data_IF_441493534978
#
_entry.id   IF_441493534978
#
_cell.length_a   1.000
_cell.length_b   1.000
_cell.length_c   1.000
_cell.angle_alpha   90.00
_cell.angle_beta   90.00
_cell.angle_gamma   90.00
#
_symmetry.space_group_name_H-M   'P 1'
#
loop_
_entity.id
_entity.type
_entity.pdbx_description
1 polymer ?
#
# COMPACT_ATOMS: atom_id res chain seq x y z
N UNK A 1 -27.66 62.24 19.38
CA UNK A 1 -26.18 62.17 18.95
C UNK A 1 -25.28 61.25 19.51
N UNK A 2 -25.22 60.00 18.87
CA UNK A 2 -24.05 59.55 19.34
C UNK A 2 -24.12 58.08 18.57
N UNK A 3 -23.32 57.33 18.04
CA UNK A 3 -23.31 56.58 17.53
C UNK A 3 -22.30 55.57 17.93
N UNK A 4 -22.46 54.52 18.42
CA UNK A 4 -21.61 53.15 19.51
C UNK A 4 -21.10 52.28 18.39
N UNK A 5 -20.22 51.97 18.21
CA UNK A 5 -19.32 51.14 17.77
C UNK A 5 -19.60 49.67 17.40
N UNK A 6 -20.16 49.67 15.77
CA UNK A 6 -20.60 47.93 16.12
C UNK A 6 -18.96 46.90 16.39
N UNK A 7 -19.58 45.66 17.05
CA UNK A 7 -18.86 44.82 17.54
C UNK A 7 -18.03 44.21 16.36
N UNK A 8 -16.79 43.74 16.16
CA UNK A 8 -16.35 42.88 14.90
C UNK A 8 -16.67 41.56 15.50
N UNK A 9 -17.13 40.75 15.08
CA UNK A 9 -17.34 39.24 15.53
C UNK A 9 -16.47 38.58 14.98
N UNK A 10 -15.33 37.96 15.57
CA UNK A 10 -14.26 37.01 15.45
C UNK A 10 -14.65 36.22 15.00
N UNK A 11 -14.43 35.73 13.23
CA UNK A 11 -14.83 34.94 12.79
C UNK A 11 -13.36 33.53 12.99
N UNK A 12 -14.05 32.75 13.63
CA UNK A 12 -12.63 31.90 13.93
C UNK A 12 -13.21 30.55 13.46
N UNK A 13 -13.27 30.71 11.71
CA UNK A 13 -13.51 29.53 10.45
C UNK A 13 -12.48 29.67 9.62
N UNK A 14 -11.11 29.56 9.77
CA UNK A 14 -10.26 30.09 8.90
C UNK A 14 -8.70 28.99 9.09
N UNK A 15 -8.87 28.06 9.57
CA UNK A 15 -7.90 27.36 10.09
C UNK A 15 -7.40 26.00 9.64
N UNK A 16 -8.55 25.57 8.72
CA UNK A 16 -8.47 24.53 7.90
C UNK A 16 -7.90 24.48 6.28
N UNK A 17 -6.96 24.74 6.21
CA UNK A 17 -6.05 24.60 4.80
C UNK A 17 -6.15 23.31 4.66
N UNK A 18 -7.36 23.10 3.51
CA UNK A 18 -7.36 21.74 2.95
C UNK A 18 -6.06 21.58 2.47
N UNK A 19 -5.45 20.47 2.33
CA UNK A 19 -4.11 20.08 1.66
C UNK A 19 -4.67 19.81 0.16
N UNK A 20 -4.69 20.62 -0.40
CA UNK A 20 -5.34 20.39 -1.74
C UNK A 20 -4.40 19.07 -2.79
N UNK A 21 -4.47 18.33 -3.65
CA UNK A 21 -3.86 17.64 -4.37
C UNK A 21 -3.27 18.65 -4.81
N UNK A 22 -3.79 19.41 -5.67
CA UNK A 22 -3.31 20.34 -6.73
C UNK A 22 -1.69 21.22 -6.18
N UNK A 23 -1.34 20.42 -5.42
CA UNK A 23 0.50 20.61 -5.09
C UNK A 23 1.25 19.70 -5.63
N UNK A 24 0.72 18.78 -6.55
CA UNK A 24 1.66 17.97 -7.73
C UNK A 24 1.85 18.74 -8.85
N UNK A 25 1.64 20.15 -9.19
CA UNK A 25 1.72 20.58 -10.54
C UNK A 25 3.17 20.75 -10.20
N UNK A 26 3.93 20.15 -10.88
CA UNK A 26 5.87 20.00 -11.15
C UNK A 26 5.39 20.99 -12.49
N UNK A 27 6.29 21.94 -12.35
CA UNK A 27 6.66 23.34 -13.16
C UNK A 27 6.71 22.28 -14.62
N UNK A 28 5.92 22.99 -16.01
CA UNK A 28 6.32 22.63 -17.48
C UNK A 28 7.84 22.54 -17.74
N UNK A 29 7.98 21.41 -17.53
CA UNK A 29 9.19 21.26 -19.09
C UNK A 29 8.62 20.35 -19.89
N UNK A 30 8.58 21.35 -21.17
CA UNK A 30 7.61 20.94 -22.60
C UNK A 30 7.80 19.48 -22.39
N UNK A 31 7.03 18.78 -22.90
CA UNK A 31 6.91 17.45 -23.46
C UNK A 31 6.52 16.36 -23.31
N UNK A 32 5.68 16.22 -22.51
CA UNK A 32 4.83 14.76 -21.85
C UNK A 32 4.10 15.24 -20.77
N UNK A 33 3.06 14.95 -20.97
CA UNK A 33 2.11 14.75 -19.75
C UNK A 33 2.22 13.46 -18.92
N UNK A 34 1.94 13.55 -17.57
CA UNK A 34 1.65 12.44 -16.57
C UNK A 34 0.83 11.40 -17.31
N UNK A 35 0.25 11.66 -17.92
CA UNK A 35 -1.03 11.13 -18.98
C UNK A 35 -0.31 9.96 -19.77
N UNK A 36 1.00 10.78 -20.57
CA UNK A 36 1.61 10.07 -21.65
C UNK A 36 2.38 8.75 -21.17
N UNK A 37 3.22 9.29 -19.80
CA UNK A 37 3.88 7.99 -19.52
C UNK A 37 3.39 7.36 -18.67
N UNK A 38 2.22 7.48 -18.20
CA UNK A 38 1.27 6.11 -17.93
C UNK A 38 0.59 5.12 -19.05
N UNK A 39 0.28 5.84 -20.52
CA UNK A 39 -0.62 5.29 -21.12
C UNK A 39 1.17 4.23 -22.13
N UNK A 40 1.89 5.26 -22.30
CA UNK A 40 3.19 4.14 -22.73
C UNK A 40 3.76 2.64 -21.70
N UNK A 41 3.59 3.36 -20.17
CA UNK A 41 4.37 2.17 -19.31
C UNK A 41 2.88 0.97 -19.57
N UNK A 42 1.79 1.03 -20.12
CA UNK A 42 0.87 -0.19 -20.61
C UNK A 42 0.46 -0.04 -21.79
N UNK A 43 1.34 0.12 -22.73
CA UNK A 43 1.31 0.47 -23.98
C UNK A 43 2.65 -0.08 -25.24
N UNK A 44 3.59 0.02 -24.26
CA UNK A 44 4.75 -0.19 -24.58
C UNK A 44 4.99 -1.32 -23.79
N UNK A 45 4.30 -2.66 -23.89
CA UNK A 45 5.22 -3.85 -23.46
C UNK A 45 6.56 -3.38 -23.51
N UNK A 46 7.30 -3.55 -22.44
CA UNK A 46 8.56 -3.30 -22.19
C UNK A 46 9.57 -4.16 -22.95
N UNK A 47 9.66 -4.09 -23.79
CA UNK A 47 10.70 -4.76 -24.97
C UNK A 47 12.05 -4.13 -24.40
N UNK A 48 12.19 -4.41 -23.25
CA UNK A 48 13.61 -4.78 -23.15
C UNK A 48 14.10 -5.73 -23.34
N UNK A 49 15.56 -5.85 -24.14
CA UNK A 49 16.30 -7.02 -24.81
C UNK A 49 16.63 -7.55 -23.20
N UNK A 50 15.66 -8.57 -23.07
CA UNK A 50 16.36 -9.63 -21.86
C UNK A 50 16.97 -11.00 -22.43
N UNK A 51 17.77 -11.04 -21.97
CA UNK A 51 18.87 -12.75 -22.34
C UNK A 51 18.72 -13.03 -21.19
N UNK A 52 17.69 -13.60 -20.83
CA UNK A 52 17.87 -14.15 -19.52
C UNK A 52 17.38 -15.66 -19.17
N UNK A 53 17.82 -16.61 -19.06
CA UNK A 53 17.39 -18.08 -18.54
C UNK A 53 17.76 -17.99 -17.08
N UNK A 54 17.80 -16.86 -16.42
CA UNK A 54 17.72 -16.94 -15.28
C UNK A 54 16.53 -16.36 -14.32
N UNK A 55 15.76 -15.17 -14.79
CA UNK A 55 14.27 -14.88 -14.40
C UNK A 55 13.78 -15.91 -14.26
N UNK A 56 13.58 -16.96 -15.27
CA UNK A 56 12.71 -17.63 -15.45
C UNK A 56 12.60 -18.70 -14.36
N UNK A 57 13.93 -18.69 -13.62
CA UNK A 57 13.91 -19.66 -12.56
C UNK A 57 13.37 -19.32 -10.99
N UNK A 58 13.32 -17.55 -11.15
CA UNK A 58 13.11 -17.05 -9.84
C UNK A 58 11.56 -17.15 -9.67
N UNK A 59 11.08 -17.25 -11.10
CA UNK A 59 9.45 -16.34 -10.77
C UNK A 59 8.73 -17.66 -11.10
N UNK A 60 9.11 -18.97 -10.57
CA UNK A 60 8.63 -20.32 -11.34
C UNK A 60 8.40 -20.98 -9.94
N UNK A 61 7.91 -20.46 -8.51
CA UNK A 61 7.43 -21.35 -7.61
C UNK A 61 5.78 -20.74 -7.85
N UNK A 62 5.10 -21.66 -9.14
CA UNK A 62 4.30 -21.35 -9.33
C UNK A 62 2.87 -22.27 -7.75
N UNK A 63 2.25 -21.47 -7.22
CA UNK A 63 1.11 -22.11 -6.26
C UNK A 63 0.32 -22.54 -7.79
N UNK A 64 0.13 -24.08 -7.78
CA UNK A 64 -1.46 -24.59 -8.58
C UNK A 64 -2.35 -24.28 -8.06
N UNK A 65 -3.33 -23.35 -7.45
CA UNK A 65 -4.39 -23.16 -6.85
C UNK A 65 -5.13 -23.77 -7.59
N UNK A 66 -6.43 -23.67 -7.07
CA UNK A 66 -8.12 -24.34 -7.98
C UNK A 66 -8.48 -23.09 -8.48
N UNK A 67 -8.84 -23.46 -9.80
CA UNK A 67 -9.29 -22.22 -11.35
C UNK A 67 -10.43 -21.83 -10.02
N UNK A 68 -10.07 -20.22 -10.29
CA UNK A 68 -10.75 -18.75 -9.59
C UNK A 68 -12.67 -19.55 -9.76
N UNK A 69 -13.38 -19.87 -10.74
CA UNK A 69 -14.50 -20.79 -10.81
C UNK A 69 -14.56 -21.63 -9.78
N UNK A 70 -13.64 -22.78 -9.34
CA UNK A 70 -13.97 -23.43 -8.68
C UNK A 70 -14.30 -23.55 -7.16
N UNK A 71 -13.30 -22.29 -6.64
CA UNK A 71 -12.87 -21.78 -5.61
C UNK A 71 -13.91 -20.59 -5.15
N UNK A 72 -14.86 -19.99 -6.29
CA UNK A 72 -16.03 -19.51 -5.79
C UNK A 72 -17.54 -20.33 -6.16
N UNK A 73 -16.83 -21.26 -6.72
CA UNK A 73 -18.37 -22.42 -6.35
C UNK A 73 -18.64 -22.71 -5.34
N UNK A 74 -17.36 -23.44 -4.24
CA UNK A 74 -16.71 -23.96 -3.11
C UNK A 74 -17.15 -23.41 -1.96
N UNK A 75 -16.76 -22.17 -2.15
CA UNK A 75 -17.17 -21.28 -1.01
C UNK A 75 -18.26 -21.04 -1.29
N UNK A 76 -19.49 -20.89 -2.21
CA UNK A 76 -20.97 -20.71 -2.25
C UNK A 76 -21.60 -21.71 -2.05
N UNK A 77 -20.70 -23.42 -1.86
CA UNK A 77 -21.59 -24.74 -1.10
C UNK A 77 -21.47 -24.51 0.44
N UNK A 78 -20.28 -23.54 0.73
CA UNK A 78 -19.83 -23.87 2.05
C UNK A 78 -20.93 -22.79 2.76
N UNK A 79 -21.38 -21.87 2.29
CA UNK A 79 -22.35 -20.83 2.52
C UNK A 79 -23.81 -21.43 2.76
N UNK A 80 -24.05 -22.05 1.38
CA UNK A 80 -25.45 -22.91 1.75
C UNK A 80 -25.47 -23.97 2.52
N UNK A 81 -24.57 -24.72 2.69
CA UNK A 81 -24.20 -25.95 3.83
C UNK A 81 -24.31 -24.82 5.61
N UNK A 82 -23.77 -24.19 5.38
CA UNK A 82 -23.43 -23.42 6.88
C UNK A 82 -25.12 -23.57 7.35
N UNK A 83 -25.50 -22.80 6.63
CA UNK A 83 -26.91 -21.85 6.92
C UNK A 83 -26.63 -20.97 8.71
N UNK A 84 -25.32 -20.63 8.11
CA UNK A 84 -25.40 -19.30 9.27
C UNK A 84 -25.97 -18.36 9.65
N UNK A 85 -26.92 -18.56 10.98
CA UNK A 85 -27.64 -17.04 11.69
C UNK A 85 -26.63 -16.02 11.33
N UNK A 86 -25.69 -16.11 11.18
CA UNK A 86 -24.79 -14.63 11.55
C UNK A 86 -24.70 -14.04 10.16
N UNK A 87 -24.86 -14.86 9.11
CA UNK A 87 -24.70 -14.25 7.45
C UNK A 87 -26.13 -13.38 7.67
N UNK A 88 -26.19 -12.31 7.42
CA UNK A 88 -27.32 -11.17 6.91
C UNK A 88 -27.54 -11.61 5.49
N UNK A 89 -26.11 -11.42 4.63
CA UNK A 89 -26.32 -11.71 3.00
C UNK A 89 -25.37 -11.79 2.58
N UNK A 90 -25.69 -12.21 1.32
CA UNK A 90 -24.23 -12.26 0.50
C UNK A 90 -24.17 -12.01 -0.66
N UNK A 91 -22.89 -11.48 -1.55
CA UNK A 91 -23.02 -11.28 -3.17
C UNK A 91 -21.89 -12.03 -3.65
N UNK A 92 -22.22 -12.60 -4.86
CA UNK A 92 -20.87 -13.24 -5.24
C UNK A 92 -20.94 -11.72 -6.82
N UNK A 93 -19.52 -11.50 -6.80
CA UNK A 93 -19.46 -10.47 -8.41
C UNK A 93 -18.25 -10.71 -8.76
N UNK A 94 -18.18 -10.17 -10.05
CA UNK A 94 -17.14 -9.93 -10.74
C UNK A 94 -16.28 -8.65 -11.16
N UNK A 95 -15.27 -7.93 -10.79
CA UNK A 95 -14.90 -6.93 -11.16
C UNK A 95 -14.04 -7.20 -12.93
N UNK A 96 -14.27 -6.74 -13.82
CA UNK A 96 -13.86 -6.98 -15.37
C UNK A 96 -13.13 -5.74 -15.73
N UNK A 97 -12.32 -5.66 -16.78
CA UNK A 97 -11.76 -4.58 -17.18
C UNK A 97 -12.56 -3.33 -17.70
N UNK A 98 -13.72 -3.20 -17.73
CA UNK A 98 -15.03 -2.75 -17.81
C UNK A 98 -15.82 -1.48 -17.01
N UNK A 99 -15.58 -2.28 -15.74
CA UNK A 99 -16.08 -1.99 -14.38
C UNK A 99 -15.58 -0.92 -13.84
N UNK A 100 -15.49 0.47 -13.83
CA UNK A 100 -15.28 1.80 -13.58
C UNK A 100 -15.85 2.93 -13.28
N UNK A 101 -15.75 3.29 -12.04
CA UNK A 101 -14.51 3.32 -11.19
C UNK A 101 -15.04 2.29 -9.82
N UNK A 102 -16.20 2.67 -10.00
CA UNK A 102 -17.02 1.47 -8.55
C UNK A 102 -18.22 1.20 -8.89
N UNK A 103 -18.71 0.34 -8.87
CA UNK A 103 -19.73 -1.54 -9.34
C UNK A 103 -20.20 -1.79 -7.55
N UNK A 104 -21.71 -1.30 -7.33
CA UNK A 104 -22.39 -1.09 -6.56
C UNK A 104 -22.70 -2.70 -6.71
N UNK A 105 -22.80 -3.22 -5.51
CA UNK A 105 -22.93 -4.51 -5.81
C UNK A 105 -24.27 -5.33 -4.77
N UNK A 106 -25.47 -4.35 -4.60
CA UNK A 106 -26.62 -4.76 -4.19
C UNK A 106 -26.50 -5.08 -3.14
N UNK A 107 -25.63 -4.79 -1.95
CA UNK A 107 -25.40 -5.10 0.02
C UNK A 107 -26.02 -3.89 0.33
N UNK A 108 -27.15 -3.45 1.07
CA UNK A 108 -27.11 -2.66 2.01
C UNK A 108 -26.17 -2.78 3.36
N UNK A 109 -25.24 -1.96 3.95
CA UNK A 109 -24.96 -1.83 5.27
C UNK A 109 -25.50 -0.83 6.43
N UNK A 110 -25.82 -1.60 7.22
CA UNK A 110 -25.94 -0.23 8.56
C UNK A 110 -24.67 -0.08 9.16
N UNK A 111 -24.73 1.21 9.27
CA UNK A 111 -22.83 1.78 10.41
C UNK A 111 -22.24 0.70 11.85
N UNK A 112 -21.41 0.13 11.33
CA UNK A 112 -20.83 -0.87 11.96
C UNK A 112 -20.81 -2.09 11.52
N UNK A 113 -22.04 -2.77 10.84
CA UNK A 113 -22.10 -3.61 10.03
C UNK A 113 -20.47 -3.89 9.19
N UNK A 114 -20.32 -5.26 9.49
CA UNK A 114 -19.06 -5.83 9.21
C UNK A 114 -19.54 -6.28 7.48
N UNK A 115 -18.38 -6.37 6.43
CA UNK A 115 -18.65 -7.55 5.00
C UNK A 115 -17.10 -7.50 5.09
N UNK A 116 -17.65 -8.63 5.13
CA UNK A 116 -16.11 -9.96 4.46
C UNK A 116 -15.80 -10.22 3.23
N UNK A 117 -15.03 -9.93 2.05
CA UNK A 117 -14.50 -9.96 0.83
C UNK A 117 -13.76 -11.00 0.73
N UNK A 118 -13.84 -12.43 0.23
CA UNK A 118 -13.15 -13.26 -0.82
C UNK A 118 -12.77 -13.36 -1.89
N UNK A 119 -11.76 -13.41 -2.25
CA UNK A 119 -11.17 -12.73 -3.34
C UNK A 119 -10.45 -13.80 -4.29
N UNK A 120 -10.59 -14.05 -5.16
CA UNK A 120 -9.31 -14.54 -6.01
C UNK A 120 -9.54 -14.00 -7.95
N UNK A 121 -8.51 -14.58 -8.34
CA UNK A 121 -8.03 -13.81 -9.91
C UNK A 121 -6.59 -13.31 -9.47
N UNK A 122 -6.65 -12.71 -11.10
CA UNK A 122 -5.35 -11.78 -10.94
C UNK A 122 -5.49 -10.21 -12.04
N UNK A 123 -4.00 -9.75 -11.85
CA UNK A 123 -4.39 -8.62 -12.77
C UNK A 123 -2.78 -8.60 -13.44
N UNK A 124 -2.49 -8.58 -14.74
CA UNK A 124 -1.55 -9.20 -15.32
C UNK A 124 -0.70 -7.48 -15.80
N UNK A 125 0.16 -7.66 -15.03
CA UNK A 125 1.68 -6.26 -15.91
C UNK A 125 1.92 -6.71 -17.02
N UNK A 126 2.48 -8.24 -17.07
CA UNK A 126 2.98 -9.06 -17.96
C UNK A 126 2.80 -10.36 -18.08
N UNK A 127 2.54 -11.05 -18.90
CA UNK A 127 2.18 -12.31 -19.13
C UNK A 127 3.63 -12.94 -19.24
N UNK A 128 4.54 -12.44 -20.56
CA UNK A 128 5.42 -13.12 -20.84
C UNK A 128 6.55 -12.71 -20.00
N UNK A 129 6.42 -12.20 -18.79
CA UNK A 129 7.34 -12.60 -17.53
C UNK A 129 6.79 -12.90 -16.20
N UNK A 130 5.30 -13.41 -16.43
CA UNK A 130 4.57 -13.78 -15.22
C UNK A 130 4.78 -12.72 -14.33
N UNK A 131 4.26 -11.44 -14.82
CA UNK A 131 4.13 -10.28 -14.06
C UNK A 131 2.85 -9.95 -13.43
N UNK A 132 2.53 -10.31 -12.32
CA UNK A 132 1.05 -10.08 -11.63
C UNK A 132 0.88 -9.62 -10.46
N UNK A 133 -0.19 -8.73 -10.46
CA UNK A 133 -0.64 -8.94 -9.08
C UNK A 133 -1.74 -9.50 -8.38
N UNK A 134 -1.73 -10.25 -7.01
CA UNK A 134 -2.97 -10.65 -6.09
C UNK A 134 -4.15 -9.58 -5.96
N UNK A 135 -5.45 -9.98 -6.27
CA UNK A 135 -6.84 -8.92 -6.30
C UNK A 135 -6.88 -8.30 -5.17
N UNK A 136 -6.47 -8.87 -3.97
CA UNK A 136 -6.53 -7.84 -2.46
C UNK A 136 -5.09 -6.67 -2.90
N UNK A 137 -4.30 -6.47 -3.55
CA UNK A 137 -3.22 -5.50 -3.65
C UNK A 137 -4.49 -4.48 -4.71
N UNK A 138 -4.95 -4.76 -5.41
CA UNK A 138 -5.80 -3.58 -6.21
C UNK A 138 -7.48 -3.18 -6.10
N UNK A 139 -7.60 -4.32 -5.16
CA UNK A 139 -9.36 -4.73 -4.88
C UNK A 139 -9.34 -3.32 -3.89
N UNK A 140 -10.54 -2.64 -4.14
CA UNK A 140 -11.08 -1.61 -2.98
C UNK A 140 -12.40 -1.43 -2.68
N UNK A 141 -12.80 -0.98 -1.58
CA UNK A 141 -14.21 -1.51 -1.36
C UNK A 141 -14.75 -0.16 -0.68
N UNK A 142 -16.12 0.58 -0.45
CA UNK A 142 -16.31 1.42 0.57
C UNK A 142 -18.16 1.12 0.70
N UNK A 143 -18.58 1.79 1.40
CA UNK A 143 -20.04 2.53 1.83
C UNK A 143 -20.26 3.60 0.56
N UNK A 144 -20.86 3.71 -0.09
CA UNK A 144 -21.06 4.73 -1.15
C UNK A 144 -20.94 6.04 -0.77
N UNK A 145 -20.44 6.71 -1.45
CA UNK A 145 -20.03 8.32 -1.70
C UNK A 145 -18.94 8.58 -0.44
N UNK A 146 -18.19 8.25 0.42
CA UNK A 146 -17.35 8.55 2.04
C UNK A 146 -16.50 7.42 2.14
N UNK A 147 -15.97 7.89 2.79
CA UNK A 147 -14.44 7.47 2.93
C UNK A 147 -14.40 6.75 4.48
N UNK A 148 -13.48 5.71 4.97
CA UNK A 148 -11.99 5.85 4.04
C UNK A 148 -12.51 4.77 3.28
N UNK A 149 -11.73 4.32 2.26
CA UNK A 149 -12.29 3.26 1.62
C UNK A 149 -11.23 1.99 1.89
N UNK A 150 -11.33 0.89 1.74
CA UNK A 150 -11.47 -0.36 2.23
C UNK A 150 -9.94 -0.94 1.31
N UNK A 151 -9.05 -1.15 1.93
CA UNK A 151 -7.98 -2.19 1.28
C UNK A 151 -7.84 -3.34 2.01
N UNK A 152 -8.04 -4.58 1.56
CA UNK A 152 -7.46 -5.69 2.35
C UNK A 152 -6.40 -6.26 2.13
N UNK A 153 -5.41 -5.34 0.75
CA UNK A 153 -4.25 -6.37 0.80
C UNK A 153 -3.75 -7.66 0.63
N UNK A 154 -5.07 -8.52 1.59
CA UNK A 154 -4.55 -9.61 1.42
C UNK A 154 -6.36 -10.21 0.42
N UNK A 155 -5.83 -11.84 -0.17
CA UNK A 155 -6.97 -12.19 -0.48
C UNK A 155 -8.23 -12.34 0.16
N UNK A 156 -8.37 -12.27 1.44
CA UNK A 156 -9.28 -12.01 2.26
C UNK A 156 -9.22 -10.58 2.91
N UNK A 157 -10.43 -10.08 3.61
CA UNK A 157 -10.28 -9.34 4.30
C UNK A 157 -12.43 -8.66 4.96
N UNK A 158 -11.78 -8.18 5.62
CA UNK A 158 -13.44 -7.24 6.50
C UNK A 158 -13.03 -5.97 6.53
N UNK A 159 -14.54 -5.22 6.32
CA UNK A 159 -14.20 -4.07 6.51
C UNK A 159 -15.46 -3.82 7.35
N UNK A 160 -15.71 -2.52 8.34
CA UNK A 160 -16.59 -2.23 8.46
C UNK A 160 -17.25 -1.12 7.93
N UNK A 161 -18.69 -1.16 8.01
CA UNK A 161 -19.34 -0.10 7.16
C UNK A 161 -18.77 1.65 8.11
N UNK A 162 -18.77 2.61 7.75
CA UNK A 162 -18.70 3.71 8.08
C UNK A 162 -19.89 4.15 8.51
N UNK A 163 -20.95 3.89 7.54
CA UNK A 163 -22.39 4.53 7.64
C UNK A 163 -23.51 4.05 6.83
N UNK A 164 -24.77 4.11 7.06
CA UNK A 164 -25.33 3.13 6.40
C UNK A 164 -25.10 3.65 4.93
N UNK A 165 -25.35 2.39 4.21
CA UNK A 165 -25.59 2.77 2.71
C UNK A 165 -25.12 1.70 2.00
N UNK A 166 -25.08 1.52 0.71
CA UNK A 166 -24.51 0.42 -0.07
C UNK A 166 -23.62 0.23 -0.45
N UNK A 167 -23.11 -1.02 -0.70
CA UNK A 167 -21.48 -1.45 -0.40
C UNK A 167 -20.87 -1.26 -2.39
N UNK A 168 -20.21 -0.38 -2.33
CA UNK A 168 -19.56 -0.43 -3.37
C UNK A 168 -18.25 -0.86 -3.71
N UNK A 169 -17.92 -1.48 -4.43
CA UNK A 169 -15.88 -2.15 -5.20
C UNK A 169 -15.90 -1.74 -5.97
N UNK A 170 -14.19 -1.54 -6.31
CA UNK A 170 -13.35 -0.66 -7.09
C UNK A 170 -12.36 -1.78 -7.27
N UNK A 171 -12.03 -1.50 -7.94
CA UNK A 171 -10.37 -1.85 -8.63
C UNK A 171 -9.11 -0.43 -9.16
N UNK A 172 -8.34 -0.28 -8.55
CA UNK A 172 -7.11 0.58 -8.73
C UNK A 172 -5.82 -0.30 -9.03
N UNK A 173 -4.82 0.52 -10.18
CA UNK A 173 -3.83 -0.25 -10.28
C UNK A 173 -2.97 0.85 -9.32
N UNK A 174 -3.09 1.36 -8.60
CA UNK A 174 -1.74 1.95 -7.49
C UNK A 174 -2.67 3.32 -7.35
N UNK A 175 -2.86 4.55 -7.36
CA UNK A 175 -3.35 5.21 -6.95
C UNK A 175 -4.38 6.17 -6.88
N UNK A 176 -5.21 6.69 -6.15
CA UNK A 176 -6.40 7.33 -6.54
C UNK A 176 -6.06 8.74 -6.78
N UNK A 177 -6.80 9.46 -7.70
CA UNK A 177 -6.55 11.05 -7.74
C UNK A 177 -7.15 11.59 -6.74
N UNK A 178 -7.93 11.37 -6.09
CA UNK A 178 -8.71 11.78 -4.87
C UNK A 178 -8.96 10.80 -3.84
N UNK A 179 -9.60 11.26 -2.52
CA UNK A 179 -9.95 10.93 -1.48
C UNK A 179 -11.32 9.62 -2.09
N UNK A 180 -12.21 10.68 -2.98
CA UNK A 180 -13.25 10.59 -3.20
C UNK A 180 -13.26 9.37 -4.15
N UNK A 181 -12.04 8.58 -4.12
CA UNK A 181 -11.95 7.32 -5.11
C UNK A 181 -12.22 7.40 -6.81
N UNK A 182 -11.72 9.40 -7.36
CA UNK A 182 -11.35 9.20 -8.57
C UNK A 182 -10.29 8.22 -9.36
N UNK A 183 -10.05 7.92 -10.17
CA UNK A 183 -9.05 6.66 -10.62
C UNK A 183 -8.33 8.09 -11.04
N UNK A 184 -6.58 8.06 -10.47
CA UNK A 184 -5.62 8.57 -11.18
C UNK A 184 -5.30 8.17 -12.45
N UNK A 185 -5.31 7.12 -12.94
CA UNK A 185 -5.42 6.66 -14.16
C UNK A 185 -6.37 6.49 -15.48
N UNK A 186 -5.92 6.96 -16.63
CA UNK A 186 -7.27 7.08 -17.18
C UNK A 186 -7.87 5.80 -17.88
N UNK A 187 -9.34 6.05 -17.79
CA UNK A 187 -10.45 4.94 -18.17
C UNK A 187 -9.53 3.85 -18.97
N UNK A 188 -9.23 4.37 -19.86
CA UNK A 188 -8.68 4.00 -21.29
C UNK A 188 -7.60 2.44 -20.98
N UNK A 189 -6.70 2.92 -20.04
CA UNK A 189 -6.24 2.21 -19.80
C UNK A 189 -6.11 0.82 -19.12
N UNK A 190 -7.28 1.39 -17.81
CA UNK A 190 -7.93 0.34 -17.68
C UNK A 190 -8.52 -1.60 -18.70
N UNK A 191 -9.37 -0.47 -19.58
CA UNK A 191 -10.14 -0.93 -20.12
C UNK A 191 -8.55 -2.26 -20.79
N UNK A 192 -7.95 -1.73 -21.17
CA UNK A 192 -6.97 -2.59 -22.19
C UNK A 192 -6.00 -3.32 -21.05
N UNK A 193 -6.68 -3.14 -19.78
CA UNK A 193 -5.63 -4.53 -18.53
C UNK A 193 -6.56 -5.32 -18.60
N UNK A 194 -5.19 -6.53 -18.45
CA UNK A 194 -5.89 -7.95 -18.44
C UNK A 194 -5.83 -8.52 -16.94
N UNK A 195 -7.37 -7.87 -16.69
CA UNK A 195 -8.02 -8.14 -15.01
C UNK A 195 -8.73 -8.86 -15.14
N UNK A 196 -9.02 -9.37 -14.29
CA UNK A 196 -9.85 -10.70 -13.73
C UNK A 196 -10.01 -10.64 -11.73
N UNK A 197 -10.89 -9.92 -11.57
CA UNK A 197 -11.46 -10.35 -9.98
C UNK A 197 -12.82 -10.90 -9.78
N UNK A 198 -12.84 -12.39 -9.21
CA UNK A 198 -13.96 -12.94 -9.16
C UNK A 198 -14.03 -12.61 -7.54
N UNK A 199 -14.93 -12.64 -6.60
CA UNK A 199 -15.36 -12.57 -5.29
C UNK A 199 -16.75 -12.68 -4.86
N UNK A 200 -16.47 -12.77 -3.18
CA UNK A 200 -18.12 -12.59 -2.54
C UNK A 200 -17.88 -12.00 -1.51
N UNK A 201 -18.90 -11.30 -1.27
CA UNK A 201 -19.40 -10.28 -0.04
C UNK A 201 -20.15 -10.75 0.80
N UNK A 202 -19.49 -11.26 1.93
CA UNK A 202 -20.27 -12.08 3.18
C UNK A 202 -20.70 -10.28 4.07
N UNK A 203 -21.80 -10.01 4.30
CA UNK A 203 -22.68 -9.40 4.98
C UNK A 203 -22.96 -9.68 6.68
N UNK A 204 -22.36 -9.16 7.15
CA UNK A 204 -22.89 -9.98 8.87
C UNK A 204 -23.73 -9.27 9.81
N UNK A 205 -24.41 -10.44 10.30
CA UNK A 205 -25.24 -9.64 11.06
C UNK A 205 -24.47 -9.10 12.45
N UNK A 206 -23.54 -9.78 12.83
CA UNK A 206 -22.90 -9.63 14.41
C UNK A 206 -21.37 -9.35 14.18
N UNK A 207 -20.37 -10.12 14.86
CA UNK A 207 -19.22 -10.42 14.79
C UNK A 207 -18.75 -11.42 13.51
N UNK A 208 -18.15 -10.73 12.31
CA UNK A 208 -17.32 -11.76 11.23
C UNK A 208 -16.51 -12.72 11.56
N UNK A 209 -15.73 -13.12 12.88
CA UNK A 209 -15.15 -13.40 13.55
C UNK A 209 -16.08 -14.80 14.02
N UNK A 210 -17.60 -14.68 14.55
CA UNK A 210 -18.34 -15.48 14.47
C UNK A 210 -18.71 -16.05 13.35
N UNK A 211 -18.95 -15.64 12.28
CA UNK A 211 -19.87 -15.97 11.10
C UNK A 211 -18.74 -16.59 10.40
N UNK A 212 -17.64 -16.48 10.49
CA UNK A 212 -16.58 -17.01 9.56
C UNK A 212 -16.46 -18.10 10.03
N UNK A 213 -15.85 -18.54 11.78
CA UNK A 213 -16.15 -19.61 12.19
C UNK A 213 -17.04 -20.63 12.01
N UNK A 214 -18.12 -20.27 11.68
CA UNK A 214 -19.48 -21.31 11.16
C UNK A 214 -19.24 -21.85 10.11
N UNK A 215 -19.09 -20.70 8.97
CA UNK A 215 -18.52 -21.36 7.87
C UNK A 215 -17.12 -22.01 7.60
N UNK A 216 -16.41 -22.39 8.25
CA UNK A 216 -15.01 -23.06 8.82
C UNK A 216 -15.65 -24.39 8.75
N UNK A 217 -16.80 -24.46 9.91
CA UNK A 217 -16.78 -25.77 10.04
C UNK A 217 -17.64 -26.38 9.40
N UNK A 218 -17.78 -25.91 7.63
CA UNK A 218 -18.20 -26.77 6.57
C UNK A 218 -16.91 -26.90 6.52
N UNK A 219 -16.00 -26.50 5.70
CA UNK A 219 -14.63 -26.30 5.06
C UNK A 219 -13.91 -24.89 4.98
N UNK A 220 -13.26 -25.03 4.14
CA UNK A 220 -12.55 -23.74 3.73
C UNK A 220 -12.01 -23.65 1.96
N UNK A 221 -12.25 -22.53 1.42
CA UNK A 221 -11.52 -23.12 0.03
C UNK A 221 -10.73 -21.56 -0.04
N UNK A 222 -9.45 -22.39 -0.34
CA UNK A 222 -8.09 -21.67 -0.67
C UNK A 222 -7.69 -21.04 0.73
N UNK A 223 -7.87 -21.74 2.05
CA UNK A 223 -7.45 -20.86 3.04
C UNK A 223 -8.16 -19.56 3.39
N UNK A 224 -9.07 -19.18 2.75
CA UNK A 224 -9.15 -17.87 2.63
C UNK A 224 -10.34 -17.48 4.15
N UNK A 225 -10.99 -17.92 4.21
CA UNK A 225 -11.97 -18.19 5.54
C UNK A 225 -11.20 -18.09 6.43
N UNK A 226 -9.92 -19.13 7.02
CA UNK A 226 -9.10 -19.53 7.89
C UNK A 226 -8.13 -18.44 7.72
N UNK A 227 -7.66 -17.63 6.85
CA UNK A 227 -6.74 -16.72 6.96
C UNK A 227 -7.52 -15.51 7.22
N UNK A 228 -8.69 -15.26 7.14
CA UNK A 228 -9.14 -13.99 7.50
C UNK A 228 -9.45 -14.19 8.80
N UNK A 229 -9.86 -15.27 9.40
CA UNK A 229 -10.23 -15.53 10.85
C UNK A 229 -8.97 -14.98 11.74
N UNK A 230 -8.05 -15.57 11.39
CA UNK A 230 -6.55 -15.59 12.13
C UNK A 230 -6.04 -13.93 12.05
N UNK A 231 -6.11 -13.42 11.02
CA UNK A 231 -6.41 -12.10 10.48
C UNK A 231 -6.99 -10.86 11.81
N UNK A 232 -8.30 -11.40 11.74
CA UNK A 232 -9.31 -10.55 13.18
C UNK A 232 -8.97 -10.87 14.46
N UNK A 233 -8.25 -12.61 14.59
CA UNK A 233 -8.11 -12.83 15.77
C UNK A 233 -6.51 -11.99 16.42
N UNK A 234 -5.55 -12.31 15.07
CA UNK A 234 -4.35 -11.26 15.77
C UNK A 234 -5.04 -9.73 16.53
N UNK A 235 -5.97 -9.12 16.05
CA UNK A 235 -6.32 -8.11 15.78
C UNK A 235 -4.67 -6.85 15.80
N UNK A 236 -4.39 -6.94 14.76
CA UNK A 236 -2.95 -6.16 14.99
C UNK A 236 -3.42 -4.74 14.23
N UNK A 237 -2.97 -3.61 15.05
CA UNK A 237 -2.78 -2.30 15.12
C UNK A 237 -1.61 -1.68 14.85
N UNK A 238 -1.86 -0.64 13.74
CA UNK A 238 -0.58 0.22 13.65
C UNK A 238 0.33 1.03 14.35
N UNK A 239 1.25 1.12 14.61
CA UNK A 239 1.96 1.65 15.88
C UNK A 239 1.70 2.86 15.73
N UNK A 240 1.52 3.35 17.09
CA UNK A 240 0.76 4.96 17.34
C UNK A 240 1.55 5.95 16.24
N UNK A 241 0.84 6.96 15.83
CA UNK A 241 1.45 7.92 15.77
C UNK A 241 1.60 7.55 14.04
N UNK A 242 1.45 6.44 13.69
CA UNK A 242 1.68 6.05 12.09
C UNK A 242 0.21 5.83 10.99
N UNK A 243 0.11 6.35 10.10
CA UNK A 243 -0.96 5.92 9.13
C UNK A 243 -0.67 5.09 7.76
N UNK A 244 -1.82 4.57 6.71
CA UNK A 244 -1.28 4.18 5.93
C UNK A 244 -1.01 5.52 4.93
N UNK A 245 -0.61 5.25 4.15
CA UNK A 245 -0.29 6.18 2.64
C UNK A 245 -1.56 5.67 2.10
N UNK A 246 -2.43 6.98 1.36
CA UNK A 246 -3.77 6.90 0.54
C UNK A 246 -3.16 5.81 -0.32
N UNK A 247 -4.47 5.45 -1.13
CA UNK A 247 -4.15 4.29 -1.75
C UNK A 247 -3.62 3.16 -1.35
N UNK A 248 -3.19 2.93 0.00
CA UNK A 248 -2.34 1.85 0.60
C UNK A 248 -2.72 1.33 1.96
N UNK A 249 -3.52 0.52 2.03
CA UNK A 249 -4.41 -0.35 2.74
C UNK A 249 -3.36 -1.69 3.69
N UNK A 250 -3.96 -1.86 5.01
CA UNK A 250 -3.46 -3.14 5.37
C UNK A 250 -1.95 -3.08 6.17
N UNK A 251 -2.24 -2.10 6.33
CA UNK A 251 -0.43 -1.51 6.67
C UNK A 251 0.14 -2.24 8.42
N UNK A 252 -1.64 -2.51 9.10
CA UNK A 252 -1.24 -3.41 9.83
C UNK A 252 -1.25 -4.59 10.06
N UNK A 253 -1.31 -5.25 8.75
CA UNK A 253 -0.60 -6.46 8.89
C UNK A 253 0.44 -6.63 8.74
N UNK A 254 1.63 -6.04 7.61
CA UNK A 254 2.70 -5.66 7.43
C UNK A 254 3.56 -5.29 8.61
N UNK A 255 3.31 -4.07 8.87
CA UNK A 255 3.78 -3.49 10.22
C UNK A 255 2.92 -3.16 11.64
N UNK A 256 3.69 -3.68 12.58
CA UNK A 256 3.20 -3.88 14.09
C UNK A 256 4.32 -3.28 14.76
N UNK A 257 3.78 -2.97 16.02
CA UNK A 257 4.42 -2.56 17.33
C UNK A 257 4.52 -4.02 18.49
N UNK A 258 5.62 -5.12 18.07
CA UNK A 258 6.05 -5.76 19.37
C UNK A 258 5.75 -5.49 20.80
N UNK A 259 6.03 -5.62 22.34
CA UNK A 259 6.04 -5.79 23.32
C UNK A 259 7.90 -5.13 23.98
N UNK A 260 8.11 -5.10 22.68
CA UNK A 260 9.52 -4.28 23.18
C UNK A 260 9.72 -3.10 22.70
N UNK A 261 8.46 -2.68 21.87
CA UNK A 261 8.09 -1.01 21.23
C UNK A 261 8.77 -1.46 20.22
N UNK A 262 9.43 -2.83 19.24
CA UNK A 262 10.18 -2.59 18.03
C UNK A 262 9.29 -2.42 16.73
N UNK A 263 8.96 -1.73 15.66
CA UNK A 263 8.50 -2.14 14.77
C UNK A 263 8.35 -2.90 13.87
N UNK A 264 7.88 -4.57 14.29
CA UNK A 264 8.35 -5.57 13.01
C UNK A 264 7.72 -4.89 11.69
N UNK A 265 8.24 -5.76 10.91
CA UNK A 265 7.55 -5.90 9.55
C UNK A 265 7.71 -7.57 8.77
N UNK A 266 6.42 -7.65 8.61
CA UNK A 266 6.12 -9.00 7.85
C UNK A 266 5.55 -8.73 6.60
N UNK A 267 6.21 -9.22 4.82
CA UNK A 267 5.19 -8.83 3.92
C UNK A 267 5.91 -10.04 3.00
N UNK A 268 4.24 -10.38 2.41
CA UNK A 268 4.77 -11.31 1.83
C UNK A 268 3.68 -10.99 0.54
N UNK A 269 4.48 -10.67 -0.83
CA UNK A 269 3.44 -10.51 -2.00
C UNK A 269 2.81 -8.98 -1.67
N UNK A 270 2.63 -8.87 -1.06
CA UNK A 270 2.01 -7.39 -0.58
C UNK A 270 2.87 -5.91 -1.17
N UNK A 271 2.17 -4.69 -0.80
CA UNK A 271 2.71 -3.81 -1.01
C UNK A 271 2.25 -2.72 0.26
N UNK A 272 2.90 -2.29 1.01
CA UNK A 272 1.85 -1.46 2.11
C UNK A 272 3.45 -0.46 2.73
N UNK A 273 2.98 1.14 2.34
CA UNK A 273 3.71 1.98 3.09
C UNK A 273 2.83 2.88 4.10
N UNK A 274 3.53 2.97 5.13
CA UNK A 274 2.91 3.26 6.23
C UNK A 274 4.04 4.66 6.43
N UNK A 275 3.08 6.22 6.76
CA UNK A 275 3.79 7.26 7.07
C UNK A 275 3.30 7.95 8.76
N UNK A 276 4.22 8.58 8.86
CA UNK A 276 4.29 9.74 10.37
C UNK A 276 4.46 11.29 9.95
N UNK A 277 3.49 11.93 9.76
CA UNK A 277 3.99 13.36 9.89
C UNK A 277 4.88 13.69 10.88
N UNK A 278 5.98 15.01 9.79
CA UNK A 278 6.36 15.55 11.14
C UNK A 278 6.56 16.96 10.03
N UNK A 279 6.95 17.81 10.83
CA UNK A 279 7.68 19.48 10.28
C UNK A 279 8.94 19.64 10.70
N UNK A 280 9.86 19.54 10.09
CA UNK A 280 11.58 19.61 10.10
C UNK A 280 12.49 20.32 9.92
N UNK A 281 12.54 21.20 9.51
CA UNK A 281 13.28 22.27 8.58
C UNK A 281 14.48 21.57 8.17
N UNK A 282 14.94 21.17 7.14
CA UNK A 282 16.31 21.12 6.63
C UNK A 282 17.23 22.04 7.00
N UNK A 283 17.40 23.30 7.03
CA UNK A 283 18.57 23.72 7.84
C UNK A 283 18.70 23.90 8.93
N UNK A 284 17.65 22.78 9.95
CA UNK A 284 18.18 22.76 10.96
C UNK A 284 19.52 21.47 11.42
N UNK A 285 19.60 21.15 10.05
CA UNK A 285 20.12 20.04 9.98
C UNK A 285 20.35 18.69 10.41
N UNK A 286 19.13 18.07 9.69
CA UNK A 286 18.42 16.63 10.58
C UNK A 286 19.24 15.81 10.08
N UNK A 287 19.59 14.85 10.90
CA UNK A 287 19.93 13.45 10.78
C UNK A 287 19.21 12.57 11.45
N UNK A 288 18.44 11.82 10.44
CA UNK A 288 17.52 10.35 10.97
C UNK A 288 18.22 8.86 11.28
N UNK A 289 18.41 8.66 12.57
CA UNK A 289 18.84 7.66 13.01
C UNK A 289 18.02 6.47 13.40
N UNK A 290 18.48 5.06 13.06
CA UNK A 290 17.84 4.11 13.17
C UNK A 290 18.30 2.91 13.54
N UNK A 291 17.81 2.20 14.05
CA UNK A 291 18.75 0.77 13.69
C UNK A 291 17.70 -0.30 13.21
N UNK A 292 18.05 -1.20 12.23
CA UNK A 292 17.24 -2.13 11.66
C UNK A 292 17.98 -3.72 11.68
N UNK A 293 17.42 -4.33 11.64
CA UNK A 293 17.24 -5.96 11.80
C UNK A 293 16.25 -6.49 10.41
N UNK A 294 17.21 -6.87 9.47
CA UNK A 294 16.49 -7.88 8.53
C UNK A 294 16.90 -9.58 8.91
N UNK A 295 15.67 -9.97 8.93
CA UNK A 295 15.54 -11.11 8.83
C UNK A 295 15.71 -11.89 7.51
N UNK A 296 14.69 -11.21 6.24
CA UNK A 296 14.87 -11.84 5.10
C UNK A 296 14.55 -10.55 4.02
N UNK A 297 15.71 -10.74 3.18
CA UNK A 297 15.27 -9.57 2.11
C UNK A 297 14.30 -10.52 1.42
N UNK A 298 13.61 -9.47 0.45
CA UNK A 298 12.59 -10.29 -0.02
C UNK A 298 12.86 -10.54 -1.65
N UNK A 299 13.87 -9.16 -2.47
CA UNK A 299 14.70 -9.57 -3.68
C UNK A 299 15.51 -10.78 -4.03
N UNK A 300 15.00 -11.58 -4.61
CA UNK A 300 16.38 -12.66 -5.22
C UNK A 300 17.46 -12.06 -6.48
N UNK A 301 16.88 -10.42 -6.85
CA UNK A 301 17.57 -9.90 -8.26
C UNK A 301 17.92 -8.48 -7.46
N UNK A 302 18.65 -7.87 -8.61
CA UNK A 302 18.99 -6.54 -8.25
C UNK A 302 17.48 -5.38 -8.37
N UNK A 303 17.05 -4.69 -7.41
CA UNK A 303 16.04 -3.88 -7.35
C UNK A 303 15.81 -2.70 -8.10
N UNK A 304 16.49 -2.44 -9.02
CA UNK A 304 16.48 -1.17 -9.61
C UNK A 304 16.25 -1.32 -11.03
N UNK A 305 15.40 -2.36 -11.28
CA UNK A 305 14.43 -2.74 -12.38
C UNK A 305 12.60 -2.79 -11.74
N UNK A 306 11.93 -2.47 -12.90
CA UNK A 306 10.43 -2.90 -12.39
C UNK A 306 10.25 -3.81 -11.96
N UNK A 307 10.43 -5.11 -12.65
CA UNK A 307 10.20 -5.97 -12.50
C UNK A 307 10.51 -7.12 -11.21
N UNK A 308 11.95 -6.65 -10.79
CA UNK A 308 12.60 -7.22 -9.35
C UNK A 308 12.40 -6.09 -8.05
N UNK A 309 11.51 -4.37 -8.19
CA UNK A 309 11.56 -4.14 -7.23
C UNK A 309 11.24 -3.72 -5.94
N UNK A 310 11.27 -5.22 -5.37
CA UNK A 310 10.56 -5.67 -3.90
C UNK A 310 12.38 -5.01 -2.84
N UNK A 311 11.57 -4.76 -1.82
CA UNK A 311 12.17 -3.88 -0.89
C UNK A 311 11.86 -3.79 0.50
N UNK A 312 12.75 -3.81 0.99
CA UNK A 312 12.11 -3.35 2.42
C UNK A 312 13.40 -1.31 2.89
N UNK A 313 12.22 -0.78 3.57
CA UNK A 313 12.82 0.43 3.66
C UNK A 313 12.54 1.46 4.87
N UNK A 314 13.47 2.20 4.82
CA UNK A 314 12.93 3.40 5.98
C UNK A 314 13.24 4.84 4.59
N UNK A 315 12.29 5.71 5.44
CA UNK A 315 12.47 7.16 4.35
C UNK A 315 12.19 8.09 4.87
N UNK A 316 12.30 9.56 4.16
CA UNK A 316 12.10 10.80 4.35
C UNK A 316 11.23 11.48 3.12
N UNK A 317 10.33 11.90 3.33
CA UNK A 317 9.54 12.72 2.25
C UNK A 317 9.66 14.66 2.74
N UNK A 318 9.75 15.09 1.61
CA UNK A 318 10.19 16.37 1.88
C UNK A 318 8.56 17.07 1.23
N UNK A 319 8.48 18.50 1.46
CA UNK A 319 7.33 19.26 1.60
C UNK A 319 6.72 19.34 -0.29
N UNK A 320 8.54 19.39 -1.03
CA UNK A 320 8.27 19.64 -2.41
C UNK A 320 7.64 18.38 -3.29
N UNK A 321 7.17 17.03 -2.38
CA UNK A 321 6.84 15.71 -2.77
C UNK A 321 7.71 15.01 -3.19
N UNK A 322 9.37 15.27 -3.32
CA UNK A 322 10.23 14.13 -3.21
C UNK A 322 10.19 13.78 -2.36
N UNK A 323 10.85 12.76 -2.01
CA UNK A 323 11.15 11.24 -1.53
C UNK A 323 12.68 10.66 -1.73
N UNK A 324 12.88 10.36 -0.34
CA UNK A 324 14.75 9.51 -0.15
C UNK A 324 14.50 8.59 0.60
N UNK A 325 14.51 7.27 -0.04
CA UNK A 325 13.91 6.04 0.80
C UNK A 325 15.29 4.65 0.54
N UNK A 326 16.05 4.85 2.03
CA UNK A 326 17.42 4.11 2.50
C UNK A 326 16.72 2.32 2.24
N UNK A 327 17.38 1.94 1.48
CA UNK A 327 17.19 -0.16 1.39
C UNK A 327 18.51 -0.50 1.84
N UNK A 328 17.99 -1.94 2.13
CA UNK A 328 19.05 -2.76 2.22
C UNK A 328 18.94 -3.52 0.98
N UNK A 329 19.93 -3.56 -0.19
CA UNK A 329 19.60 -4.26 -1.11
C UNK A 329 20.59 -5.72 -1.16
N UNK A 330 19.69 -6.88 -1.55
CA UNK A 330 21.46 -7.93 -1.58
C UNK A 330 22.05 -8.00 -2.64
N UNK A 331 22.26 -7.39 -3.68
CA UNK A 331 22.99 -7.48 -5.32
C UNK A 331 23.16 -5.60 -5.32
N UNK A 332 22.83 -4.45 -4.85
CA UNK A 332 23.04 -3.80 -5.43
C UNK A 332 24.21 -3.18 -4.59
N UNK A 333 25.49 -2.49 -4.50
CA UNK A 333 26.39 -2.07 -3.94
C UNK A 333 25.70 -0.93 -2.96
N UNK A 334 26.62 -1.09 -1.98
CA UNK A 334 26.13 -0.22 -0.75
C UNK A 334 26.75 1.07 -1.45
N UNK A 335 26.07 2.29 -1.22
CA UNK A 335 26.78 3.74 -1.71
C UNK A 335 25.94 4.17 -3.07
N UNK A 336 24.83 3.03 -3.99
CA UNK A 336 24.47 2.72 -4.69
C UNK A 336 23.24 3.89 -4.86
N UNK A 337 23.03 5.36 -5.53
CA UNK A 337 21.81 5.98 -5.77
C UNK A 337 21.06 5.64 -7.08
N UNK A 338 19.85 5.54 -7.30
CA UNK A 338 18.78 5.38 -8.64
C UNK A 338 17.61 6.33 -8.28
N UNK A 339 17.29 6.13 -9.34
CA UNK A 339 15.59 6.82 -9.17
C UNK A 339 14.46 5.35 -9.35
N UNK A 340 13.34 5.32 -8.77
CA UNK A 340 12.41 4.68 -8.84
C UNK A 340 12.14 4.03 -9.94
N UNK A 341 12.24 2.58 -10.52
CA UNK A 341 12.15 2.26 -11.91
C UNK A 341 10.77 2.17 -12.24
N UNK A 342 9.52 2.57 -11.34
CA UNK A 342 8.31 2.43 -11.39
C UNK A 342 8.11 3.99 -12.37
N UNK A 343 7.43 3.87 -13.12
CA UNK A 343 7.12 4.76 -13.66
C UNK A 343 6.45 5.97 -13.29
N UNK A 344 5.52 5.84 -12.43
CA UNK A 344 4.44 6.82 -11.15
C UNK A 344 5.58 7.21 -9.88
N UNK A 345 6.38 6.79 -9.84
CA UNK A 345 7.08 7.37 -8.69
C UNK A 345 8.83 7.54 -9.39
N UNK A 346 9.22 7.95 -10.78
CA UNK A 346 10.35 7.96 -11.15
C UNK A 346 11.01 9.27 -10.65
N UNK A 347 9.68 10.18 -11.23
CA UNK A 347 10.07 11.40 -10.57
C UNK A 347 10.21 11.87 -9.26
N UNK A 348 9.84 11.48 -8.28
CA UNK A 348 9.69 11.52 -6.68
C UNK A 348 10.05 10.83 -5.91
N UNK A 349 10.78 9.47 -6.31
CA UNK A 349 11.20 8.89 -5.24
C UNK A 349 13.19 8.64 -5.99
N UNK A 350 13.59 8.97 -4.91
CA UNK A 350 15.14 8.37 -4.94
C UNK A 350 15.31 7.26 -3.94
N UNK A 351 16.46 6.23 -4.35
CA UNK A 351 16.67 5.30 -3.18
C UNK A 351 17.94 5.16 -3.33
N UNK A 352 18.59 5.06 -2.26
CA UNK A 352 20.13 4.95 -1.42
C UNK A 352 19.82 3.49 -0.96
N UNK A 353 21.29 3.03 -1.70
CA UNK A 353 21.28 1.19 -1.05
C UNK A 353 22.15 1.91 0.67
N UNK A 354 21.97 1.42 1.24
CA UNK A 354 22.55 1.85 2.86
C UNK A 354 23.71 0.62 3.34
N UNK A 355 22.86 -0.65 3.17
CA UNK A 355 23.99 -1.94 3.02
C UNK A 355 23.59 -2.94 2.16
N UNK A 356 24.84 -3.41 2.26
CA UNK A 356 24.52 -4.75 0.59
C UNK A 356 25.09 -6.29 1.61
N UNK A 357 24.17 -6.99 0.67
CA UNK A 357 24.54 -8.39 0.86
C UNK A 357 23.88 -9.38 1.82
N UNK A 358 23.82 -10.20 2.17
CA UNK A 358 23.15 -11.29 3.05
C UNK A 358 24.14 -11.67 4.20
N UNK A 359 25.50 -11.30 4.89
CA UNK A 359 26.24 -11.47 5.66
C UNK A 359 26.12 -11.04 7.30
N UNK A 360 24.81 -9.72 7.16
CA UNK A 360 24.57 -9.42 8.33
C UNK A 360 23.07 -9.72 8.46
N UNK A 361 22.77 -10.49 7.86
CA UNK A 361 21.10 -11.07 8.29
C UNK A 361 20.98 -11.36 9.65
N UNK A 362 19.86 -11.33 10.00
CA UNK A 362 19.74 -11.67 11.40
C UNK A 362 20.23 -10.85 12.72
N UNK A 363 21.31 -9.93 12.45
CA UNK A 363 21.58 -8.85 13.50
C UNK A 363 21.47 -7.58 13.07
N UNK A 364 20.86 -7.01 14.28
CA UNK A 364 21.04 -5.36 14.74
C UNK A 364 22.06 -4.48 14.05
N UNK A 365 21.97 -3.92 13.33
CA UNK A 365 22.85 -2.89 12.64
C UNK A 365 22.19 -1.33 12.75
N UNK A 366 22.99 -0.58 13.48
CA UNK A 366 23.18 0.78 13.44
C UNK A 366 23.38 1.58 12.39
N UNK A 367 22.04 2.71 11.66
CA UNK A 367 22.14 3.61 10.90
C UNK A 367 22.07 5.53 11.32
N UNK A 368 23.00 6.21 10.49
CA UNK A 368 22.89 7.43 11.01
C UNK A 368 22.78 8.29 9.39
N UNK A 369 21.71 9.19 8.75
CA UNK A 369 22.37 9.74 7.67
C UNK A 369 21.61 11.19 8.05
N UNK A 370 22.60 11.81 7.35
CA UNK A 370 22.28 13.41 7.16
C UNK A 370 21.16 13.68 5.62
N UNK A 371 19.97 14.10 6.32
CA UNK A 371 19.01 14.25 5.31
C UNK A 371 19.19 15.29 4.60
N UNK A 372 20.04 16.45 5.22
CA UNK A 372 19.83 17.51 4.34
C UNK A 372 21.01 17.52 3.41
N UNK A 373 22.14 16.82 3.63
CA UNK A 373 23.66 16.83 2.76
C UNK A 373 22.86 15.65 1.90
N UNK A 374 22.02 14.48 1.85
CA UNK A 374 21.59 13.47 0.64
C UNK A 374 20.71 14.11 0.30
N UNK A 375 19.85 15.12 0.30
CA UNK A 375 19.02 15.76 -0.43
C UNK A 375 19.51 16.76 -1.48
N UNK A 376 20.49 17.32 -0.73
CA UNK A 376 21.25 18.17 -1.82
C UNK A 376 22.23 17.51 -2.73
N UNK A 377 22.60 16.65 -2.39
CA UNK A 377 23.24 15.90 -3.26
C UNK A 377 23.09 14.79 -4.49
N UNK A 378 21.59 14.48 -4.10
CA UNK A 378 20.99 13.66 -4.47
C UNK A 378 19.44 13.79 -5.51
N UNK A 379 19.02 14.59 -4.90
CA UNK A 379 18.20 15.22 -5.60
C UNK A 379 17.69 16.71 -6.08
N UNK A 380 18.17 17.40 -5.30
CA UNK A 380 18.59 19.25 -5.27
C UNK A 380 17.10 19.99 -5.60
N UNK A 381 16.83 20.81 -4.83
CA UNK A 381 15.29 21.21 -5.16
C UNK A 381 15.05 22.04 -4.02
N UNK A 382 13.64 22.77 -4.37
CA UNK A 382 13.18 24.07 -2.82
C UNK A 382 13.22 23.31 -2.02
N UNK A 383 13.25 22.06 -1.63
CA UNK A 383 12.22 21.80 -0.30
C UNK A 383 13.09 22.38 1.06
N UNK A 384 12.81 22.52 2.00
CA UNK A 384 12.88 23.40 3.08
C UNK A 384 12.34 22.96 4.05
N UNK A 385 11.67 22.06 3.80
CA UNK A 385 11.43 20.56 5.01
C UNK A 385 10.88 19.29 4.91
N UNK A 386 11.54 18.13 5.68
CA UNK A 386 10.78 16.98 5.80
C UNK A 386 9.69 17.08 6.49
N UNK A 387 8.45 16.37 5.89
CA UNK A 387 7.35 16.69 5.78
C UNK A 387 6.88 15.45 6.34
N UNK A 388 7.48 13.87 6.10
CA UNK A 388 7.09 12.57 6.93
C UNK A 388 8.19 11.62 7.06
N UNK A 389 8.74 11.00 8.02
CA UNK A 389 9.39 9.51 7.93
C UNK A 389 8.14 8.69 7.66
N UNK A 390 8.58 7.48 6.22
CA UNK A 390 7.81 6.65 6.63
C UNK A 390 8.29 5.37 6.45
N UNK A 391 7.98 4.41 6.53
CA UNK A 391 8.43 2.59 6.17
C UNK A 391 7.69 2.26 4.81
N UNK A 392 8.12 1.33 3.95
CA UNK A 392 7.45 0.57 2.96
C UNK A 392 8.39 -0.77 3.04
N UNK A 393 7.05 -1.40 2.33
CA UNK A 393 7.93 -2.78 2.32
C UNK A 393 6.95 -3.36 0.91
N UNK A 394 7.45 -3.49 0.27
CA UNK A 394 7.25 -3.97 -1.20
C UNK A 394 7.61 -5.53 -1.53
N UNK A 395 7.00 -5.93 -2.08
CA UNK A 395 7.19 -7.53 -2.10
C UNK A 395 6.00 -8.32 -3.24
N UNK A 396 5.62 -7.32 -3.89
CA UNK A 396 4.53 -7.88 -4.79
C UNK A 396 5.52 -8.45 -6.31
N UNK A 397 5.99 -8.02 -6.36
CA UNK A 397 7.13 -8.30 -7.84
C UNK A 397 7.65 -9.55 -7.92
N UNK A 398 8.36 -10.18 -7.12
CA UNK A 398 8.41 -11.50 -6.73
C UNK A 398 8.20 -12.24 -5.93
N UNK A 399 7.15 -12.03 -5.50
CA UNK A 399 6.19 -12.65 -4.54
C UNK A 399 6.91 -13.22 -3.58
N UNK A 400 7.88 -12.59 -3.14
CA UNK A 400 8.96 -13.20 -1.83
C UNK A 400 8.26 -12.74 -0.72
N UNK A 401 8.84 -13.71 0.42
CA UNK A 401 9.07 -12.76 1.78
C UNK A 401 10.02 -11.73 2.16
N UNK A 402 9.50 -11.07 2.77
CA UNK A 402 10.36 -9.96 3.21
C UNK A 402 10.07 -9.55 4.60
N UNK A 403 11.02 -9.84 5.93
CA UNK A 403 10.98 -9.63 7.25
C UNK A 403 12.32 -8.70 7.89
N UNK A 404 11.61 -7.76 8.57
CA UNK A 404 12.98 -6.94 9.26
C UNK A 404 11.68 -6.72 10.74
N UNK A 405 12.96 -5.86 11.42
CA UNK A 405 12.31 -5.30 12.70
C UNK A 405 13.43 -3.30 12.44
N UNK A 406 12.84 -2.68 13.09
CA UNK A 406 13.08 -1.11 13.17
C UNK A 406 12.83 -0.86 15.00
N UNK A 407 13.74 -0.16 15.07
CA UNK A 407 14.12 0.49 16.70
C UNK A 407 14.84 1.87 16.74
N UNK A 408 14.37 2.40 17.31
CA UNK A 408 15.44 3.79 18.17
C UNK A 408 14.87 4.75 17.17
N UNK A 409 14.01 4.95 15.97
CA UNK A 409 13.75 5.31 14.90
C UNK A 409 13.47 7.23 15.26
N UNK A 410 14.51 8.04 14.82
CA UNK A 410 14.63 9.52 15.27
C UNK A 410 15.20 10.08 14.84
N UNK A 411 14.42 11.59 14.90
CA UNK A 411 15.45 12.69 13.73
C UNK A 411 15.62 13.64 15.11
N UNK A 412 17.41 13.83 15.01
CA UNK A 412 18.37 14.97 15.70
C UNK A 412 18.43 15.85 14.94
N UNK A 413 18.31 16.95 15.33
CA UNK A 413 18.83 18.55 14.87
C UNK A 413 20.20 18.84 15.16
N UNK A 414 20.74 20.11 14.33
CA UNK A 414 22.38 20.65 14.69
C UNK A 414 22.08 21.42 16.56
N UNK A 415 21.08 21.57 17.06
CA UNK A 415 20.70 22.29 18.13
C UNK A 415 20.85 20.52 19.32
N UNK A 416 21.06 19.65 18.75
CA UNK A 416 20.67 17.98 19.76
C UNK A 416 19.10 18.36 20.04
N UNK A 417 18.09 18.97 19.76
CA UNK A 417 16.94 18.33 19.46
C UNK A 417 16.64 17.02 18.92
N UNK A 418 15.75 16.08 19.62
CA UNK A 418 15.83 14.83 19.54
C UNK A 418 14.33 14.73 19.02
N UNK A 419 13.90 14.00 18.37
CA UNK A 419 12.24 13.87 18.06
C UNK A 419 12.49 12.41 18.07
N UNK A 420 11.72 11.59 18.52
CA UNK A 420 11.20 9.61 18.65
C UNK A 420 9.81 9.76 17.35
N UNK A 421 10.82 9.16 17.10
CA UNK A 421 9.94 8.82 15.77
C UNK A 421 8.42 7.04 15.57
#
# INVERSE_FOLDING_TARGET
>A
MDEAPRDAGIDLDQGRKRMCFSCFRSPSTAGLSRRDALARACTLGLVLPFTAPALRAVCAAEQSGPAPTDLMSAIKDIIVQAKSPELAAYRVFDINAGDLPWTDLGLDAAQGQQVTFLLTGRMWLSREHDLWFNPGLIFHARTRGLRPMYIPMLNAGTMTASHDGPIEVARSAAEWASEDGVLQTPPEIYKKADVRITGVALLWRGDARVGIKSLLAQGDAGDLLASELARLERGRKLPAGWSNLLGFGGGQEVFSRDENGEITCDSAGSASIIERPLSIPLASGPRLGWRWKIDQLPSAAAEDQAPTHDYLSIGVKFEDGQDLTYIWSEHLPQGMVFRCPLANWKAIETHMVVRSGKAELGTWQAFERDIAADYSAHIGGPAKSISHVWLLAITPFQRRKGSCRYADIKISTADNTVLKV
#
